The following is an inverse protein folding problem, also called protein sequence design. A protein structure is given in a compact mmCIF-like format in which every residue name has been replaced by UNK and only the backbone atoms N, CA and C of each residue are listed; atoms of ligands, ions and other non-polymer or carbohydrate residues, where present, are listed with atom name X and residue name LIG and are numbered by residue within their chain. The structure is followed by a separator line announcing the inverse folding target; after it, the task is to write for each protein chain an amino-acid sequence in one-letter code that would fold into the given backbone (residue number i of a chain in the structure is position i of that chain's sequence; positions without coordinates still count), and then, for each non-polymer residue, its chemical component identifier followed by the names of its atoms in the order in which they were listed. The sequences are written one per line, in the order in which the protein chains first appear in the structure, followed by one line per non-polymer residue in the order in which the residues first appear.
data_IF_400734510362
#
_entry.id   IF_400734510362
#
_cell.length_a   1.000
_cell.length_b   1.000
_cell.length_c   1.000
_cell.angle_alpha   90.00
_cell.angle_beta   90.00
_cell.angle_gamma   90.00
#
_symmetry.space_group_name_H-M   'P 1'
#
loop_
_entity.id
_entity.type
_entity.pdbx_description
1 polymer ?
#
# COMPACT_ATOMS: atom_id res chain seq x y z
N UNK A 1 -7.73 -1.89 23.51
CA UNK A 1 -6.61 -0.90 22.92
C UNK A 1 -5.08 -1.68 22.16
N UNK A 2 -4.60 -1.87 22.91
CA UNK A 2 -3.58 -2.37 22.57
C UNK A 2 -2.90 -3.46 21.57
N UNK A 3 -4.02 -4.51 22.48
CA UNK A 3 -4.09 -5.85 21.43
C UNK A 3 -4.55 -5.67 20.20
N UNK A 4 -5.43 -4.85 20.04
CA UNK A 4 -6.15 -4.06 18.74
C UNK A 4 -5.24 -3.66 17.94
N UNK A 5 -4.32 -2.87 18.30
CA UNK A 5 -2.98 -1.81 17.64
C UNK A 5 -2.06 -3.56 17.20
N UNK A 6 -1.47 -3.92 18.44
CA UNK A 6 -0.50 -4.84 17.75
C UNK A 6 -1.06 -5.59 16.53
N UNK A 7 -2.59 -5.98 16.55
CA UNK A 7 -2.75 -6.82 15.03
C UNK A 7 -3.06 -6.04 14.03
N UNK A 8 -3.80 -4.75 14.30
CA UNK A 8 -3.63 -3.50 13.44
C UNK A 8 -2.00 -3.50 12.94
N UNK A 9 -1.24 -3.51 13.62
CA UNK A 9 0.19 -2.97 12.61
C UNK A 9 0.35 -4.58 12.31
N UNK A 10 0.29 -5.53 12.81
CA UNK A 10 1.04 -6.66 12.22
C UNK A 10 0.23 -6.95 10.44
N UNK A 11 -1.13 -6.59 10.91
CA UNK A 11 -1.59 -7.26 9.77
C UNK A 11 -2.02 -6.20 8.53
N UNK A 12 -1.52 -4.43 8.91
CA UNK A 12 -1.88 -3.67 7.89
C UNK A 12 -0.34 -3.66 7.45
N UNK A 13 0.72 -3.70 7.75
CA UNK A 13 2.09 -3.32 7.04
C UNK A 13 2.45 -4.93 6.33
N UNK A 14 2.06 -6.01 6.79
CA UNK A 14 2.06 -7.33 6.00
C UNK A 14 0.99 -7.74 5.05
N UNK A 15 0.25 -6.98 4.95
CA UNK A 15 -0.97 -6.72 3.72
C UNK A 15 -0.04 -6.29 2.91
N UNK A 16 0.41 -4.63 2.81
CA UNK A 16 0.65 -3.76 2.49
C UNK A 16 1.97 -3.88 1.93
N UNK A 17 2.68 -4.14 2.37
CA UNK A 17 4.57 -3.93 2.26
C UNK A 17 4.74 -4.77 0.98
N UNK A 18 4.17 -5.61 0.55
CA UNK A 18 3.53 -6.01 -0.93
C UNK A 18 3.44 -5.15 -2.16
N UNK A 19 2.76 -4.12 -1.94
CA UNK A 19 2.17 -3.19 -2.62
C UNK A 19 3.14 -1.89 -2.95
N UNK A 20 4.02 -1.88 -2.33
CA UNK A 20 4.82 0.09 -1.46
C UNK A 20 6.52 -0.69 -1.40
N UNK A 21 7.04 -1.99 -1.07
CA UNK A 21 8.52 -2.58 -1.24
C UNK A 21 8.61 -4.02 -1.79
N UNK A 22 7.45 -4.38 -1.85
CA UNK A 22 7.64 -5.70 -2.85
C UNK A 22 7.96 -5.29 -4.30
N UNK A 23 7.89 -4.22 -4.95
CA UNK A 23 9.40 -3.71 -6.15
C UNK A 23 10.88 -3.39 -5.23
N UNK A 24 10.61 -2.74 -4.38
CA UNK A 24 12.49 -3.12 -3.70
C UNK A 24 13.12 -4.32 -3.28
N UNK A 25 12.06 -4.48 -2.73
CA UNK A 25 12.66 -6.19 -2.20
C UNK A 25 12.85 -7.55 -3.53
N UNK A 26 12.24 -7.34 -4.53
CA UNK A 26 12.38 -7.50 -5.62
C UNK A 26 13.41 -7.49 -6.48
N UNK A 27 13.81 -6.15 -6.35
CA UNK A 27 15.03 -5.37 -7.64
C UNK A 27 16.24 -5.33 -6.86
N UNK A 28 16.37 -5.66 -5.28
CA UNK A 28 17.55 -5.43 -4.48
C UNK A 28 17.62 -6.85 -3.82
N UNK A 29 17.09 -7.98 -4.37
CA UNK A 29 16.86 -9.72 -3.86
C UNK A 29 18.46 -9.68 -3.38
N UNK A 30 19.74 -9.36 -4.00
CA UNK A 30 21.44 -9.26 -3.28
C UNK A 30 21.27 -8.75 -2.43
N UNK A 31 20.80 -7.88 -2.14
CA UNK A 31 21.17 -6.89 -0.74
C UNK A 31 20.79 -7.52 0.83
N UNK A 32 21.74 -7.54 1.70
CA UNK A 32 21.24 -7.78 3.32
C UNK A 32 19.89 -6.99 3.30
N UNK A 33 19.13 -8.41 3.92
CA UNK A 33 18.12 -7.63 4.10
C UNK A 33 17.47 -6.85 5.60
N UNK A 34 19.24 -6.63 6.21
CA UNK A 34 18.92 -5.65 7.41
C UNK A 34 19.24 -4.29 6.56
N UNK A 35 20.21 -3.72 5.52
CA UNK A 35 20.36 -2.71 4.73
C UNK A 35 19.34 -2.46 4.55
N UNK A 36 18.09 -2.87 3.33
CA UNK A 36 16.52 -2.81 3.38
C UNK A 36 15.66 -2.41 4.56
N UNK A 37 15.65 -2.97 5.58
CA UNK A 37 14.94 -2.89 6.77
C UNK A 37 15.57 -1.25 7.34
N UNK A 38 16.75 -1.12 7.52
CA UNK A 38 17.30 -0.22 8.21
C UNK A 38 16.53 1.39 7.13
N UNK A 39 16.84 1.04 5.49
CA UNK A 39 16.51 2.22 4.55
C UNK A 39 14.74 2.35 5.10
N UNK A 40 13.94 1.04 4.85
CA UNK A 40 12.88 1.52 5.22
C UNK A 40 12.48 2.13 6.55
N UNK A 41 13.13 1.61 7.41
CA UNK A 41 12.96 1.72 9.20
C UNK A 41 12.71 3.52 9.03
N UNK A 42 14.22 3.77 8.46
CA UNK A 42 14.42 5.36 8.65
C UNK A 42 13.72 6.41 8.42
N UNK A 43 12.83 5.92 6.65
CA UNK A 43 11.82 6.50 6.32
C UNK A 43 10.65 6.82 7.09
N UNK A 44 10.40 5.55 7.51
CA UNK A 44 9.02 5.17 8.72
C UNK A 44 9.23 6.48 9.82
N UNK A 45 10.46 6.15 10.38
CA UNK A 45 10.65 6.86 11.95
C UNK A 45 10.41 8.44 11.33
N UNK A 46 11.50 8.42 10.31
CA UNK A 46 11.30 10.21 9.63
C UNK A 46 9.45 10.52 9.73
N UNK A 47 8.91 9.68 8.84
CA UNK A 47 7.43 10.39 8.78
C UNK A 47 6.86 10.15 9.89
N UNK A 48 6.64 8.64 10.79
CA UNK A 48 5.91 9.06 11.73
C UNK A 48 6.41 10.50 12.70
N UNK A 49 7.50 10.26 13.45
CA UNK A 49 7.84 11.80 14.00
C UNK A 49 7.32 12.88 13.30
N UNK A 50 7.49 13.21 12.16
CA UNK A 50 7.23 14.18 11.63
C UNK A 50 5.56 14.53 11.43
N UNK A 51 4.78 13.54 11.37
CA UNK A 51 3.26 13.46 11.77
C UNK A 51 2.86 13.93 13.20
N UNK A 52 3.74 12.92 14.28
CA UNK A 52 4.10 13.73 15.54
C UNK A 52 3.75 14.88 15.75
N UNK A 53 5.15 15.90 15.27
CA UNK A 53 5.72 16.77 15.84
C UNK A 53 4.71 17.50 15.14
N UNK A 54 4.72 18.04 13.99
CA UNK A 54 3.91 18.99 13.22
C UNK A 54 2.33 18.68 13.20
N UNK A 55 1.63 17.57 13.77
CA UNK A 55 0.44 17.53 13.90
C UNK A 55 0.00 17.47 15.47
N UNK A 56 0.67 18.09 16.49
CA UNK A 56 0.26 18.06 17.34
C UNK A 56 0.10 16.14 18.36
N UNK A 57 1.03 15.49 18.03
CA UNK A 57 0.45 14.08 18.67
C UNK A 57 0.00 13.51 17.67
N UNK A 58 -0.84 13.78 16.85
CA UNK A 58 -1.16 13.24 15.57
C UNK A 58 -0.67 12.39 14.71
N UNK A 59 -0.31 10.95 14.94
CA UNK A 59 0.67 10.39 13.80
C UNK A 59 -0.09 10.34 12.14
N UNK A 60 -1.54 10.29 12.76
CA UNK A 60 -2.78 9.55 11.47
C UNK A 60 -2.44 11.08 10.53
N UNK A 61 -1.94 12.18 10.33
CA UNK A 61 -1.67 12.85 9.56
C UNK A 61 -3.23 13.63 9.38
N UNK A 62 -4.45 13.69 10.55
CA UNK A 62 -5.11 14.22 10.37
C UNK A 62 -6.30 13.71 9.56
N UNK A 63 -6.00 12.04 9.36
CA UNK A 63 -7.15 11.31 8.91
C UNK A 63 -8.15 10.49 9.40
N UNK A 64 -7.93 10.88 10.60
CA UNK A 64 -8.61 10.06 12.10
C UNK A 64 -9.62 11.21 12.25
N UNK A 65 -9.14 12.32 12.09
CA UNK A 65 -10.25 13.51 12.25
C UNK A 65 -11.61 13.38 12.58
N UNK A 66 -12.29 12.74 11.36
CA UNK A 66 -13.70 12.35 11.58
C UNK A 66 -14.28 11.28 11.69
N UNK A 67 -13.16 10.13 12.30
CA UNK A 67 -13.11 8.67 12.57
C UNK A 67 -13.24 8.60 13.86
N UNK A 68 -14.25 8.80 15.19
CA UNK A 68 -14.33 8.85 16.64
C UNK A 68 -13.39 7.41 16.74
N UNK A 69 -12.76 7.96 18.39
CA UNK A 69 -12.58 6.56 18.51
C UNK A 69 -13.52 6.24 19.77
N UNK A 70 -13.70 5.38 19.61
CA UNK A 70 -15.47 4.71 20.84
C UNK A 70 -14.34 4.93 22.63
N UNK A 71 -15.35 5.14 22.85
CA UNK A 71 -14.74 4.94 24.71
C UNK A 71 -14.30 4.35 25.28
N UNK A 72 -15.11 2.68 24.72
CA UNK A 72 -14.46 1.71 24.69
C UNK A 72 -14.43 0.89 23.96
N UNK A 73 -13.10 -0.01 23.47
CA UNK A 73 -12.76 -0.63 22.42
C UNK A 73 -13.75 -1.85 23.07
N UNK A 74 -14.45 -2.65 21.94
CA UNK A 74 -15.10 -3.49 22.41
C UNK A 74 -14.37 -5.03 21.29
N UNK A 75 -14.53 -6.37 22.00
CA UNK A 75 -13.48 -7.74 21.24
C UNK A 75 -14.17 -7.42 20.31
N UNK A 76 -15.04 -7.18 19.64
CA UNK A 76 -15.71 -7.01 17.97
C UNK A 76 -15.05 -5.94 17.42
N UNK A 77 -14.33 -5.02 17.42
CA UNK A 77 -13.01 -4.42 17.13
C UNK A 77 -12.05 -5.59 16.52
N UNK A 78 -11.59 -6.45 17.25
CA UNK A 78 -10.74 -7.37 16.66
C UNK A 78 -10.82 -7.70 15.63
N UNK A 79 -12.00 -8.35 15.36
CA UNK A 79 -12.77 -9.26 14.36
C UNK A 79 -11.85 -8.95 12.49
N UNK A 80 -11.68 -7.36 12.13
CA UNK A 80 -11.44 -7.01 10.74
C UNK A 80 -10.06 -7.23 11.02
N UNK A 81 -8.77 -6.72 11.84
CA UNK A 81 -7.76 -7.05 11.94
C UNK A 81 -7.27 -8.59 11.87
N UNK A 82 -7.77 -9.09 12.96
CA UNK A 82 -7.53 -10.66 12.82
C UNK A 82 -7.97 -11.99 11.60
N UNK A 83 -9.38 -10.50 11.12
CA UNK A 83 -9.81 -11.38 9.28
C UNK A 83 -8.73 -10.73 8.31
N UNK A 84 -7.77 -9.54 8.86
CA UNK A 84 -6.90 -9.54 7.74
C UNK A 84 -5.76 -10.48 7.89
N UNK A 85 -5.02 -10.81 8.85
CA UNK A 85 -4.21 -11.52 9.28
C UNK A 85 -4.42 -13.26 8.63
N UNK A 86 -6.57 -13.54 8.32
CA UNK A 86 -5.78 -14.42 8.01
C UNK A 86 -6.18 -14.79 6.97
N UNK A 87 -6.70 -13.07 5.90
CA UNK A 87 -6.94 -13.68 4.33
C UNK A 87 -5.89 -13.13 3.61
N UNK A 88 -4.60 -12.54 4.68
CA UNK A 88 -3.06 -12.33 3.97
C UNK A 88 -2.70 -13.39 3.75
N UNK A 89 -2.19 -13.97 4.82
CA UNK A 89 -2.20 -15.73 4.20
C UNK A 89 -2.74 -16.75 3.07
N UNK A 90 -3.58 -16.18 2.52
CA UNK A 90 -4.09 -16.64 1.16
C UNK A 90 -3.66 -15.89 0.37
N UNK A 91 -3.28 -14.74 0.17
CA UNK A 91 -1.86 -13.83 -0.88
C UNK A 91 -3.64 -12.90 -1.30
N UNK A 92 -4.78 -12.98 -0.84
CA UNK A 92 -5.92 -12.16 -1.31
C UNK A 92 -5.67 -10.43 -0.93
N UNK A 93 -5.26 -9.75 -1.96
CA UNK A 93 -4.79 -8.22 -1.63
C UNK A 93 -6.73 -7.66 -1.12
N UNK A 94 -6.77 -7.16 0.05
CA UNK A 94 -7.81 -6.55 0.83
C UNK A 94 -7.50 -5.30 0.96
N UNK A 95 -8.21 -4.49 0.88
CA UNK A 95 -8.58 -2.65 1.58
C UNK A 95 -7.85 -3.05 2.85
N UNK A 96 -7.03 -2.66 4.05
CA UNK A 96 -6.77 -2.36 5.18
C UNK A 96 -7.35 -1.40 5.57
N UNK A 97 -7.57 -0.30 5.22
CA UNK A 97 -8.74 0.57 5.18
C UNK A 97 -10.00 1.01 5.11
N UNK A 98 -10.63 -0.05 4.04
CA UNK A 98 -12.03 -0.59 4.46
C UNK A 98 -12.24 -1.54 5.52
N UNK A 99 -11.37 -2.33 5.69
CA UNK A 99 -11.48 -3.33 6.41
C UNK A 99 -11.38 -3.10 8.21
N UNK A 100 -10.30 -2.51 8.17
CA UNK A 100 -10.13 -1.75 9.52
C UNK A 100 -11.02 -0.31 10.51
N UNK A 101 -10.85 0.74 8.56
CA UNK A 101 -12.08 2.03 9.57
C UNK A 101 -13.14 1.77 9.79
N UNK A 102 -13.93 1.06 8.61
CA UNK A 102 -15.27 1.08 8.91
C UNK A 102 -15.48 0.36 9.94
N UNK A 103 -15.44 -0.17 10.48
CA UNK A 103 -15.69 -0.71 12.26
C UNK A 103 -15.82 0.48 12.84
N UNK A 104 -14.76 1.73 12.68
CA UNK A 104 -14.66 2.85 13.85
C UNK A 104 -15.56 3.94 13.12
N UNK A 105 -16.07 3.72 11.86
CA UNK A 105 -17.08 4.78 10.60
C UNK A 105 -18.13 5.14 10.98
N UNK A 106 -18.53 6.03 10.40
CA UNK A 106 -20.04 5.71 9.98
C UNK A 106 -20.24 6.02 8.74
N UNK A 107 -21.76 5.49 8.96
CA UNK A 107 -22.00 5.10 7.12
C UNK A 107 -21.64 5.97 6.19
N UNK A 108 -21.81 6.88 6.51
CA UNK A 108 -21.64 8.14 5.61
C UNK A 108 -19.99 8.78 4.98
N UNK A 109 -19.26 8.08 6.39
CA UNK A 109 -17.56 8.25 5.78
C UNK A 109 -17.21 7.30 5.62
N UNK A 110 -17.84 6.08 5.53
CA UNK A 110 -17.73 4.60 4.63
C UNK A 110 -17.98 5.20 3.33
N UNK A 111 -19.06 5.60 3.03
CA UNK A 111 -19.24 5.64 1.96
C UNK A 111 -18.32 6.77 0.95
N UNK A 112 -17.63 7.68 1.61
CA UNK A 112 -17.16 8.82 1.19
C UNK A 112 -15.61 8.13 0.96
N UNK A 113 -15.15 7.06 1.52
CA UNK A 113 -14.24 6.56 1.49
C UNK A 113 -14.23 5.53 0.28
N UNK A 114 -15.51 4.94 0.04
CA UNK A 114 -15.31 4.05 -0.98
C UNK A 114 -15.62 4.76 -2.34
N UNK A 115 -16.40 5.57 -2.60
CA UNK A 115 -16.26 6.95 -3.93
C UNK A 115 -14.93 7.49 -3.87
N UNK A 116 -14.07 7.78 -2.67
CA UNK A 116 -12.54 8.24 -3.16
C UNK A 116 -11.82 7.53 -3.75
N UNK A 117 -12.04 5.81 -3.03
CA UNK A 117 -11.32 5.25 -3.47
C UNK A 117 -11.63 4.48 -4.66
N UNK A 118 -12.55 4.22 -5.56
CA UNK A 118 -13.16 4.06 -6.54
C UNK A 118 -12.86 5.10 -7.52
N UNK A 119 -12.74 6.74 -7.52
CA UNK A 119 -12.04 7.56 -8.08
C UNK A 119 -10.48 7.74 -8.20
N UNK A 120 -9.87 7.21 -6.95
CA UNK A 120 -8.18 6.69 -7.06
C UNK A 120 -8.31 6.05 -7.82
N UNK A 121 -9.08 4.64 -7.94
CA UNK A 121 -8.63 3.83 -8.72
C UNK A 121 -8.89 4.02 -10.12
N UNK A 122 -10.21 4.75 -10.96
CA UNK A 122 -10.12 5.12 -12.27
C UNK A 122 -9.23 6.54 -12.71
N UNK A 123 -8.70 7.31 -11.87
CA UNK A 123 -7.77 7.74 -12.30
C UNK A 123 -6.33 7.63 -12.28
N UNK A 124 -5.89 6.75 -11.07
CA UNK A 124 -4.66 5.97 -10.93
C UNK A 124 -4.63 5.08 -12.78
N UNK A 125 -5.63 4.49 -13.05
CA UNK A 125 -5.81 3.66 -14.40
C UNK A 125 -5.02 4.93 -15.99
N UNK A 126 -6.05 5.89 -15.67
CA UNK A 126 -5.82 6.73 -16.68
C UNK A 126 -4.11 7.71 -16.94
N UNK A 127 -4.08 7.96 -15.72
CA UNK A 127 -2.96 8.45 -15.15
C UNK A 127 -1.43 7.51 -15.93
N UNK A 128 -1.55 6.52 -15.01
CA UNK A 128 -0.52 5.35 -15.55
C UNK A 128 -0.67 5.32 -16.92
N UNK A 129 -1.92 5.22 -17.02
CA UNK A 129 -1.85 4.81 -19.38
C UNK A 129 -1.28 5.74 -19.92
N UNK A 130 -1.43 7.20 -19.60
CA UNK A 130 -0.44 8.37 -20.54
C UNK A 130 0.29 7.73 -19.86
N UNK A 131 1.30 7.97 -18.25
CA UNK A 131 2.54 7.98 -18.31
C UNK A 131 3.06 6.78 -18.86
N UNK A 132 2.61 5.92 -19.43
CA UNK A 132 3.68 4.54 -19.99
C UNK A 132 3.33 5.12 -21.03
N UNK A 133 2.13 5.53 -21.63
CA UNK A 133 2.01 5.38 -23.18
C UNK A 133 3.16 6.64 -23.72
N UNK A 134 3.78 7.17 -23.28
CA UNK A 134 5.20 8.45 -23.34
C UNK A 134 6.09 7.40 -22.68
N UNK A 135 6.39 6.58 -21.54
CA UNK A 135 7.56 5.88 -21.29
C UNK A 135 7.67 4.42 -22.00
N UNK A 136 6.97 3.84 -22.38
CA UNK A 136 7.28 2.54 -22.56
C UNK A 136 7.62 2.24 -23.87
N UNK A 137 7.53 3.35 -25.03
CA UNK A 137 8.81 3.14 -26.31
C UNK A 137 10.00 3.11 -25.92
N UNK A 138 10.58 3.74 -25.45
CA UNK A 138 11.88 4.37 -25.04
C UNK A 138 12.75 3.39 -23.68
N UNK A 139 11.51 2.72 -22.65
CA UNK A 139 12.25 2.36 -21.52
C UNK A 139 11.77 0.70 -21.28
N UNK A 140 10.96 0.14 -21.65
CA UNK A 140 10.48 -0.81 -22.04
C UNK A 140 10.47 -1.95 -23.25
N UNK A 141 10.75 -1.44 -24.07
CA UNK A 141 11.73 -2.27 -25.35
C UNK A 141 12.30 -3.12 -24.61
N UNK A 142 12.12 -4.25 -25.78
CA UNK A 142 13.20 -5.76 -25.57
C UNK A 142 14.76 -5.12 -25.92
N UNK A 143 14.84 -4.27 -26.31
CA UNK A 143 15.81 -3.99 -26.76
C UNK A 143 16.70 -2.66 -25.88
N UNK A 144 16.15 -1.92 -24.89
CA UNK A 144 15.91 -1.10 -24.09
C UNK A 144 16.60 -1.75 -22.95
N UNK A 145 16.06 -2.69 -22.73
CA UNK A 145 16.09 -3.85 -21.64
C UNK A 145 17.41 -4.39 -21.69
N UNK A 146 17.57 -5.05 -22.72
CA UNK A 146 19.29 -5.89 -23.23
C UNK A 146 20.15 -4.61 -22.80
N UNK A 147 19.70 -3.57 -23.51
CA UNK A 147 21.12 -2.56 -23.09
C UNK A 147 21.27 -1.83 -22.30
N UNK A 148 20.36 -2.28 -20.83
CA UNK A 148 20.64 -1.40 -19.84
C UNK A 148 21.63 -2.30 -18.78
N UNK A 149 21.22 -3.81 -19.16
CA UNK A 149 22.23 -4.93 -18.51
C UNK A 149 23.65 -4.46 -18.45
N UNK A 150 24.14 -4.23 -19.90
CA UNK A 150 25.39 -4.25 -20.44
C UNK A 150 26.24 -2.45 -20.20
N UNK A 151 25.03 -1.87 -19.11
CA UNK A 151 25.75 -0.49 -19.12
C UNK A 151 26.03 0.30 -18.27
N UNK A 152 26.69 1.36 -17.98
CA UNK A 152 27.25 1.92 -16.84
C UNK A 152 26.20 2.62 -15.81
N UNK A 153 25.27 2.45 -16.72
CA UNK A 153 23.95 3.25 -16.10
C UNK A 153 23.32 2.74 -14.87
N UNK A 154 23.70 1.53 -14.75
CA UNK A 154 23.18 0.66 -13.55
C UNK A 154 23.24 1.15 -12.28
N UNK A 155 23.88 2.08 -11.69
CA UNK A 155 24.17 2.71 -10.52
C UNK A 155 23.22 4.22 -10.19
N UNK A 156 23.21 4.67 -11.45
CA UNK A 156 22.00 5.51 -11.20
C UNK A 156 20.88 5.11 -10.96
N UNK A 157 20.14 4.02 -11.97
CA UNK A 157 18.97 3.75 -11.52
C UNK A 157 18.99 2.69 -10.62
N UNK A 158 20.14 2.30 -9.30
CA UNK A 158 19.60 1.27 -7.90
C UNK A 158 19.38 3.05 -7.62
N UNK A 159 20.33 3.84 -7.45
CA UNK A 159 19.93 5.28 -6.52
C UNK A 159 18.08 5.97 -6.76
N UNK A 160 18.34 5.65 -8.21
CA UNK A 160 16.59 6.51 -8.74
C UNK A 160 15.61 5.81 -7.81
N UNK A 161 15.58 4.10 -8.13
CA UNK A 161 14.66 3.27 -7.53
C UNK A 161 14.73 3.61 -5.70
N UNK A 162 15.75 3.89 -5.29
CA UNK A 162 15.88 3.71 -3.78
C UNK A 162 15.15 5.39 -3.52
N UNK A 163 15.34 6.09 -4.11
CA UNK A 163 14.44 7.51 -3.76
C UNK A 163 12.99 7.25 -4.39
N UNK A 164 12.71 6.76 -5.58
CA UNK A 164 11.24 6.43 -5.60
C UNK A 164 10.42 5.53 -4.93
N UNK A 165 11.18 4.67 -4.03
CA UNK A 165 10.52 3.75 -2.80
C UNK A 165 10.41 4.41 -1.68
N UNK A 166 11.48 5.58 -1.54
CA UNK A 166 11.66 6.17 -0.20
C UNK A 166 10.01 7.08 -0.26
N UNK A 167 9.97 7.74 -1.64
CA UNK A 167 9.16 8.74 -1.76
C UNK A 167 7.25 7.55 -1.59
N UNK A 168 7.67 6.67 -2.39
CA UNK A 168 6.33 6.19 -2.23
C UNK A 168 6.07 5.69 -0.93
N UNK A 169 6.76 4.78 -0.60
CA UNK A 169 7.12 4.33 1.10
C UNK A 169 6.48 5.46 2.81
N UNK A 170 6.95 6.83 2.31
CA UNK A 170 6.44 8.04 2.88
C UNK A 170 4.92 8.46 2.73
N UNK A 171 4.38 8.09 1.27
CA UNK A 171 3.33 8.76 0.96
C UNK A 171 2.12 7.97 1.23
N UNK A 172 2.88 6.10 1.26
CA UNK A 172 1.94 5.16 1.98
C UNK A 172 1.67 5.20 3.11
N UNK A 173 2.68 5.86 3.75
CA UNK A 173 2.60 5.96 5.14
C UNK A 173 1.49 6.91 6.00
N UNK A 174 1.65 7.86 5.05
CA UNK A 174 0.96 9.35 5.50
C UNK A 174 -0.80 8.86 5.62
N UNK A 175 -0.76 7.95 4.40
CA UNK A 175 -1.69 7.49 4.20
C UNK A 175 -2.77 6.50 5.54
N UNK A 176 -1.44 5.75 5.75
CA UNK A 176 -1.84 3.94 6.22
C UNK A 176 -1.29 4.27 7.96
N UNK A 177 -1.44 5.13 8.51
CA UNK A 177 -1.13 5.39 9.78
C UNK A 177 -2.33 5.63 10.25
N UNK A 178 -2.99 5.79 9.46
CA UNK A 178 -4.82 6.41 9.85
C UNK A 178 -5.00 4.46 10.95
N UNK A 179 -5.13 3.80 9.73
CA UNK A 179 -5.47 2.44 9.59
C UNK A 179 -4.47 1.75 10.98
N UNK A 180 -3.03 1.64 11.02
CA UNK A 180 -2.37 1.41 12.19
C UNK A 180 -3.15 2.12 13.69
N UNK A 181 -2.95 3.11 13.80
CA UNK A 181 -3.17 4.03 14.81
C UNK A 181 -4.50 4.21 15.12
N UNK A 182 -5.69 3.74 14.27
CA UNK A 182 -7.13 4.14 14.91
C UNK A 182 -7.31 3.21 16.25
N UNK A 183 -6.54 2.38 16.71
CA UNK A 183 -6.85 2.07 17.92
C UNK A 183 -6.64 2.65 19.31
N UNK A 184 -5.29 4.14 18.94
CA UNK A 184 -4.60 4.50 19.70
C UNK A 184 -5.04 5.85 20.10
N UNK A 185 -5.01 7.03 20.84
CA UNK A 185 -5.44 8.29 21.29
C UNK A 185 -4.73 8.53 19.79
N UNK A 186 -5.53 10.10 19.64
CA UNK A 186 -5.35 10.88 18.59
C UNK A 186 -4.48 11.59 18.79
N UNK A 187 -3.66 11.75 20.10
CA UNK A 187 -2.61 12.72 20.37
C UNK A 187 -1.69 11.23 21.49
N UNK A 188 -0.70 10.73 20.61
CA UNK A 188 0.15 10.54 20.83
C UNK A 188 1.08 11.02 21.97
N UNK A 189 1.44 10.62 23.70
CA UNK A 189 2.42 11.18 24.18
C UNK A 189 3.98 10.61 23.55
N UNK A 190 5.04 10.72 24.19
CA UNK A 190 6.58 10.41 23.81
C UNK A 190 6.38 9.58 23.97
N UNK A 191 6.31 8.63 24.71
CA UNK A 191 5.99 7.09 25.30
C UNK A 191 5.32 6.22 24.48
N UNK A 192 4.31 7.04 24.25
CA UNK A 192 3.20 5.72 23.56
C UNK A 192 4.00 5.71 22.27
N UNK A 193 4.16 6.67 21.22
CA UNK A 193 4.99 7.07 20.38
C UNK A 193 6.05 5.89 20.50
N UNK A 194 7.15 6.03 21.10
CA UNK A 194 8.42 5.61 21.11
C UNK A 194 8.13 3.78 21.40
N UNK A 195 7.41 3.85 21.93
CA UNK A 195 6.56 1.88 22.40
C UNK A 195 5.90 1.45 20.94
N UNK A 196 5.30 2.42 20.27
CA UNK A 196 4.68 2.40 18.74
C UNK A 196 5.47 2.02 17.45
N UNK A 197 6.84 2.88 17.80
CA UNK A 197 7.48 2.67 16.75
C UNK A 197 8.47 1.31 16.65
N UNK A 198 9.00 1.50 18.02
CA UNK A 198 9.59 0.17 18.32
C UNK A 198 9.16 -1.35 18.02
N UNK A 199 7.66 -1.17 18.45
CA UNK A 199 6.76 -2.37 17.99
C UNK A 199 6.74 -2.74 16.25
N UNK A 200 6.73 -1.83 15.99
CA UNK A 200 6.29 -1.15 14.27
C UNK A 200 7.49 -1.58 13.38
N UNK A 201 8.80 -1.13 14.43
CA UNK A 201 9.93 -1.43 13.38
C UNK A 201 10.41 -2.53 13.66
N UNK A 202 10.09 -3.63 15.21
CA UNK A 202 10.39 -5.05 15.00
C UNK A 202 9.42 -6.18 14.07
N UNK A 203 8.60 -5.80 13.70
CA UNK A 203 7.86 -6.57 13.16
C UNK A 203 8.00 -6.10 11.79
N UNK A 204 8.75 -5.05 11.04
CA UNK A 204 9.33 -5.08 10.04
C UNK A 204 10.80 -5.59 9.79
N UNK A 205 11.37 -5.67 10.65
CA UNK A 205 12.42 -6.19 10.67
C UNK A 205 11.77 -7.99 10.43
N UNK A 206 11.31 -8.36 11.27
CA UNK A 206 10.91 -10.05 10.70
C UNK A 206 10.27 -10.00 9.49
N UNK A 207 8.89 -9.38 8.80
CA UNK A 207 8.90 -9.36 7.46
C UNK A 207 10.44 -9.35 6.22
N UNK A 208 10.85 -8.12 6.91
CA UNK A 208 12.44 -8.16 5.70
C UNK A 208 13.37 -9.25 6.16
N UNK A 209 13.55 -9.74 7.32
CA UNK A 209 13.87 -10.68 7.41
C UNK A 209 13.65 -12.79 6.88
N UNK A 210 12.31 -12.85 6.65
CA UNK A 210 11.54 -13.53 6.14
C UNK A 210 11.42 -13.19 4.67
N UNK A 211 11.81 -12.40 3.87
CA UNK A 211 11.71 -11.68 2.56
C UNK A 211 10.94 -11.33 1.96
N UNK A 212 9.09 -11.43 2.55
CA UNK A 212 8.28 -11.50 2.09
C UNK A 212 7.38 -12.42 2.56
N UNK A 213 8.15 -13.80 2.85
CA UNK A 213 7.45 -14.97 2.29
C UNK A 213 6.46 -15.39 1.66
N UNK A 214 5.44 -16.29 1.28
CA UNK A 214 4.41 -16.87 0.25
C UNK A 214 4.00 -15.50 -0.67
N UNK A 215 4.19 -14.41 0.30
CA UNK A 215 3.44 -12.63 -0.14
C UNK A 215 4.15 -12.18 -1.16
N UNK A 216 5.59 -12.59 -0.75
CA UNK A 216 6.60 -11.87 -1.88
C UNK A 216 6.60 -13.04 -3.15
N UNK A 217 6.41 -14.03 -3.39
CA UNK A 217 6.12 -15.14 -4.90
C UNK A 217 5.01 -14.30 -5.55
N UNK A 218 3.76 -13.62 -4.75
CA UNK A 218 2.70 -13.19 -5.32
C UNK A 218 3.26 -12.26 -6.07
N UNK A 219 4.04 -11.29 -5.37
CA UNK A 219 4.88 -9.67 -6.54
C UNK A 219 5.84 -10.54 -7.63
N UNK A 220 6.61 -11.61 -7.13
CA UNK A 220 7.77 -11.80 -8.16
C UNK A 220 6.80 -12.64 -9.31
N UNK A 221 6.05 -12.55 -8.94
CA UNK A 221 4.90 -13.34 -10.50
C UNK A 221 3.74 -12.54 -11.28
N UNK A 222 3.75 -11.66 -10.66
CA UNK A 222 2.97 -10.42 -11.14
C UNK A 222 3.44 -9.25 -11.83
N UNK A 223 4.47 -8.88 -11.42
CA UNK A 223 5.10 -7.88 -11.88
C UNK A 223 6.45 -8.41 -12.64
N UNK A 224 7.09 -7.45 -13.66
CA UNK A 224 8.34 -7.25 -13.94
C UNK A 224 9.20 -7.11 -13.46
N UNK A 225 9.46 -6.68 -12.26
CA UNK A 225 9.83 -6.31 -10.93
C UNK A 225 11.09 -6.85 -10.66
N UNK A 226 11.70 -7.71 -11.51
CA UNK A 226 12.79 -8.12 -11.17
C UNK A 226 13.72 -6.75 -12.07
N UNK A 227 12.94 -5.82 -13.00
CA UNK A 227 14.10 -5.43 -13.17
C UNK A 227 14.09 -3.57 -12.88
N UNK A 228 14.63 -3.13 -12.37
CA UNK A 228 15.67 -1.59 -11.52
C UNK A 228 14.41 -0.13 -11.82
N UNK A 229 14.56 -0.10 -13.64
CA UNK A 229 13.64 1.03 -14.21
C UNK A 229 11.97 0.50 -14.09
N UNK A 230 11.82 -0.51 -14.43
CA UNK A 230 10.24 -1.23 -14.03
C UNK A 230 10.00 -0.39 -13.00
N UNK A 231 10.61 -1.29 -11.80
CA UNK A 231 10.23 -0.66 -10.45
C UNK A 231 10.41 0.74 -10.10
N UNK A 232 11.27 1.56 -10.45
CA UNK A 232 11.72 2.77 -10.42
C UNK A 232 10.77 3.18 -10.93
N UNK A 233 9.92 3.33 -12.20
CA UNK A 233 8.62 3.77 -12.84
C UNK A 233 7.51 3.42 -11.96
N UNK A 234 7.27 2.25 -11.27
CA UNK A 234 6.19 1.88 -10.65
C UNK A 234 5.81 2.65 -9.64
N UNK A 235 7.07 2.84 -9.13
CA UNK A 235 6.88 3.25 -7.68
C UNK A 235 6.61 5.19 -6.99
N UNK A 236 7.58 5.61 -9.07
CA UNK A 236 7.32 6.91 -8.61
C UNK A 236 5.93 7.24 -9.13
N UNK A 237 5.61 6.53 -10.35
CA UNK A 237 3.91 6.99 -10.66
C UNK A 237 2.69 6.73 -9.32
N UNK A 238 3.47 5.28 -8.83
CA UNK A 238 2.25 5.12 -7.62
C UNK A 238 2.31 6.33 -6.26
N UNK A 239 3.42 6.63 -6.11
CA UNK A 239 3.94 8.10 -5.11
C UNK A 239 2.94 9.26 -5.46
N UNK A 240 3.41 9.33 -7.01
CA UNK A 240 2.51 10.72 -7.21
C UNK A 240 1.66 10.58 -7.07
N UNK A 241 0.73 9.75 -7.47
CA UNK A 241 -1.17 9.40 -7.05
C UNK A 241 -1.57 9.85 -6.13
N UNK A 242 -0.85 8.48 -5.10
CA UNK A 242 -0.47 8.53 -3.88
C UNK A 242 -0.38 10.32 -2.72
N UNK A 243 0.31 10.98 -3.64
CA UNK A 243 0.73 12.08 -2.99
C UNK A 243 -0.07 13.37 -2.94
N UNK A 244 -0.83 13.41 -4.49
CA UNK A 244 -1.81 14.13 -5.14
C UNK A 244 -3.23 13.86 -4.46
N UNK A 245 -3.75 12.91 -4.35
CA UNK A 245 -4.69 12.39 -3.63
C UNK A 245 -4.61 12.47 -2.29
N UNK A 246 -3.55 12.23 -1.54
CA UNK A 246 -3.28 12.02 -0.47
C UNK A 246 -3.40 13.60 0.48
N UNK A 247 -3.16 14.74 -0.52
CA UNK A 247 -3.36 16.20 0.21
C UNK A 247 -4.43 16.70 -0.84
N UNK A 248 -5.47 15.84 -1.56
CA UNK A 248 -6.43 16.63 -2.01
C UNK A 248 -7.83 16.64 -0.66
N UNK A 249 -7.70 15.92 -0.01
CA UNK A 249 -8.55 15.92 1.58
C UNK A 249 -8.39 15.05 2.66
N UNK A 250 -8.32 14.62 3.94
CA UNK A 250 -8.23 14.11 4.87
C UNK A 250 -9.14 13.08 4.88
N UNK A 251 -10.09 12.34 3.90
CA UNK A 251 -10.69 11.07 4.17
C UNK A 251 -9.69 10.07 3.78
N UNK A 252 -9.43 9.12 4.84
CA UNK A 252 -8.71 7.93 4.29
C UNK A 252 -9.33 7.15 2.80
N UNK A 253 -8.69 6.62 1.98
CA UNK A 253 -8.34 5.72 1.07
C UNK A 253 -7.45 4.79 0.60
N UNK A 254 -8.31 3.94 0.07
CA UNK A 254 -7.86 2.80 -0.19
C UNK A 254 -6.33 2.83 -1.15
N UNK A 255 -5.71 2.66 -0.77
CA UNK A 255 -3.94 2.56 -1.32
C UNK A 255 -4.30 1.63 -2.24
N UNK A 256 -4.63 -0.39 -1.50
CA UNK A 256 -4.65 -1.38 -2.89
C UNK A 256 -5.88 -1.13 -4.02
N UNK A 257 -6.42 0.23 -4.28
CA UNK A 257 -7.27 0.15 -5.05
C UNK A 257 -6.51 1.45 -5.98
N UNK A 258 -5.77 1.77 -5.39
CA UNK A 258 -4.68 2.70 -6.81
C UNK A 258 -3.69 1.73 -7.16
N UNK A 259 -3.12 1.33 -6.25
CA UNK A 259 -1.72 0.70 -6.59
C UNK A 259 -2.42 -0.34 -7.95
N UNK A 260 -4.11 -1.08 -7.85
CA UNK A 260 -4.35 -1.98 -9.15
C UNK A 260 -4.64 -1.33 -10.35
N UNK A 261 -4.93 -0.28 -10.05
CA UNK A 261 -5.24 1.09 -10.90
C UNK A 261 -4.13 1.53 -11.77
N UNK A 262 -3.10 1.47 -11.28
CA UNK A 262 -1.51 1.85 -11.71
C UNK A 262 -0.88 0.98 -12.80
N UNK A 263 -1.05 -0.52 -12.30
CA UNK A 263 -0.14 -1.79 -12.42
C UNK A 263 -1.79 -1.91 -13.62
N UNK A 264 -3.53 -1.69 -13.67
CA UNK A 264 -3.88 -1.94 -14.84
C UNK A 264 -3.96 -0.82 -15.79
N UNK A 265 -3.10 0.29 -15.50
CA UNK A 265 -3.05 1.17 -16.62
C UNK A 265 -1.66 1.02 -17.45
N UNK A 266 -0.84 0.63 -16.86
CA UNK A 266 0.59 0.02 -17.14
C UNK A 266 0.70 -0.86 -18.04
N UNK A 267 -0.69 -2.07 -18.24
CA UNK A 267 -0.64 -3.07 -18.77
C UNK A 267 -0.93 -2.34 -19.94
N UNK A 268 -2.59 -1.59 -19.92
CA UNK A 268 -2.96 -1.14 -20.89
C UNK A 268 -2.00 -0.49 -21.87
N UNK A 269 -1.12 0.25 -21.71
CA UNK A 269 0.06 0.96 -22.32
C UNK A 269 0.90 -0.04 -22.84
N UNK A 270 1.73 -1.07 -22.03
CA UNK A 270 2.80 -1.69 -23.06
C UNK A 270 1.89 -2.65 -23.85
N UNK A 271 0.28 -3.21 -23.89
CA UNK A 271 0.21 -3.83 -24.61
C UNK A 271 -0.18 -2.94 -25.86
N UNK A 272 -0.79 -1.95 -25.75
CA UNK A 272 -1.63 -0.92 -26.71
C UNK A 272 -0.24 -0.54 -27.51
N UNK A 273 0.91 -0.25 -26.99
CA UNK A 273 2.34 0.10 -27.66
C UNK A 273 3.12 -1.03 -28.34
N UNK A 274 3.58 -2.38 -27.62
CA UNK A 274 3.98 -3.55 -27.94
C UNK A 274 3.33 -4.75 -28.49
N UNK A 275 2.86 -5.18 -28.12
CA UNK A 275 1.81 -6.39 -28.18
C UNK A 275 0.73 -5.74 -29.20
N UNK A 276 0.23 -5.44 -29.86
CA UNK A 276 -0.40 -5.29 -30.88
C UNK A 276 -1.53 -6.15 -31.10
N UNK A 277 -1.08 -7.50 -31.05
CA UNK A 277 -1.48 -9.11 -31.59
C UNK A 277 -2.32 -9.46 -30.08
N UNK A 278 -1.87 -9.36 -29.13
CA UNK A 278 -2.68 -9.97 -27.43
C UNK A 278 -3.66 -9.41 -27.04
N UNK A 279 -4.07 -7.95 -27.20
CA UNK A 279 -5.15 -7.23 -26.44
C UNK A 279 -6.19 -7.88 -25.62
N UNK A 280 -6.61 -8.87 -25.96
CA UNK A 280 -7.76 -10.11 -25.71
C UNK A 280 -6.83 -10.86 -24.19
N UNK A 281 -5.45 -10.83 -24.21
CA UNK A 281 -5.36 -11.55 -22.87
C UNK A 281 -4.86 -10.67 -21.99
N UNK A 282 -4.72 -9.46 -22.44
CA UNK A 282 -4.67 -7.68 -21.42
C UNK A 282 -5.45 -7.81 -20.83
N UNK A 283 -6.73 -7.59 -21.26
CA UNK A 283 -7.94 -7.32 -20.80
C UNK A 283 -8.26 -8.51 -20.06
N UNK A 284 -8.14 -9.44 -20.20
CA UNK A 284 -8.56 -10.71 -19.09
C UNK A 284 -7.38 -10.91 -18.01
N UNK A 285 -6.34 -10.26 -18.02
CA UNK A 285 -5.26 -10.37 -16.83
C UNK A 285 -6.23 -8.75 -16.04
N UNK A 286 -6.49 -7.98 -16.58
CA UNK A 286 -6.87 -6.80 -15.93
C UNK A 286 -8.24 -6.80 -15.14
N UNK A 287 -9.05 -7.44 -16.01
CA UNK A 287 -10.10 -8.18 -15.61
C UNK A 287 -10.22 -8.96 -14.22
N UNK A 288 -9.10 -9.60 -13.94
CA UNK A 288 -8.45 -10.90 -13.15
C UNK A 288 -8.34 -10.21 -12.16
N UNK A 289 -7.12 -9.16 -11.94
CA UNK A 289 -6.91 -8.30 -10.45
C UNK A 289 -8.27 -7.54 -10.44
N UNK A 290 -8.98 -6.63 -11.17
CA UNK A 290 -10.13 -5.70 -10.54
C UNK A 290 -11.02 -6.91 -9.85
N UNK A 291 -11.39 -8.06 -10.58
CA UNK A 291 -12.46 -9.21 -10.14
C UNK A 291 -11.48 -9.47 -8.72
N UNK A 292 -10.15 -9.71 -8.55
CA UNK A 292 -9.78 -9.85 -7.17
C UNK A 292 -9.72 -9.03 -5.99
N UNK A 293 -9.70 -7.65 -6.80
CA UNK A 293 -9.67 -6.87 -5.55
C UNK A 293 -11.11 -6.69 -4.94
N UNK A 294 -12.47 -6.63 -6.14
CA UNK A 294 -13.51 -6.34 -6.36
C UNK A 294 -14.07 -7.30 -4.84
N UNK A 295 -13.50 -8.52 -4.80
CA UNK A 295 -14.09 -9.68 -4.21
C UNK A 295 -13.54 -9.24 -3.05
N UNK A 296 -12.67 -8.82 -2.59
CA UNK A 296 -11.86 -8.21 -1.80
C UNK A 296 -12.69 -6.98 -0.64
N UNK A 297 -12.87 -6.41 -1.68
CA UNK A 297 -14.19 -5.34 -0.99
C UNK A 297 -15.12 -5.69 -1.00
N UNK A 298 -15.97 -6.56 -1.55
CA UNK A 298 -16.88 -7.65 -1.30
C UNK A 298 -16.86 -8.28 0.30
N UNK A 299 -15.91 -9.03 0.47
CA UNK A 299 -15.64 -9.57 1.54
C UNK A 299 -14.97 -8.89 2.68
N UNK A 300 -14.48 -7.29 2.66
CA UNK A 300 -14.71 -6.22 3.61
C UNK A 300 -16.10 -5.78 3.65
N UNK A 301 -16.81 -5.63 2.70
CA UNK A 301 -18.07 -4.82 3.03
C UNK A 301 -19.18 -5.85 3.74
N UNK A 302 -18.71 -7.28 3.14
CA UNK A 302 -20.23 -8.01 4.44
C UNK A 302 -19.44 -8.30 5.49
N UNK A 303 -17.79 -7.97 6.15
CA UNK A 303 -17.43 -8.73 7.07
C UNK A 303 -17.75 -7.30 8.12
N UNK A 304 -18.13 -6.35 7.57
CA UNK A 304 -18.13 -4.92 8.14
C UNK A 304 -19.56 -5.15 8.68
N UNK A 305 -20.52 -5.51 7.75
CA UNK A 305 -22.16 -5.63 7.84
C UNK A 305 -22.35 -6.75 9.40
N UNK A 306 -21.73 -7.62 8.51
CA UNK A 306 -21.83 -8.93 10.16
C UNK A 306 -20.96 -8.18 11.76
N UNK A 307 -20.28 -7.51 11.34
CA UNK A 307 -20.00 -6.94 12.96
C UNK A 307 -21.03 -5.72 13.35
N UNK A 308 -21.22 -4.90 12.11
CA UNK A 308 -22.59 -4.22 12.57
C UNK A 308 -23.84 -4.93 13.38
N UNK A 309 -24.48 -6.18 12.71
CA UNK A 309 -25.28 -6.91 13.29
C UNK A 309 -24.78 -7.44 14.83
N UNK A 310 -24.03 -7.62 14.92
CA UNK A 310 -23.07 -8.40 16.02
C UNK A 310 -23.16 -7.38 17.51
N UNK A 311 -23.00 -6.35 16.69
CA UNK A 311 -22.74 -4.95 18.09
C UNK A 311 -24.54 -4.62 18.03
N UNK A 312 -25.73 -5.00 17.77
CA UNK A 312 -27.16 -5.17 18.17
C UNK A 312 -27.53 -6.32 18.71
N UNK A 313 -26.63 -7.04 18.68
CA UNK A 313 -27.29 -8.06 19.52
C UNK A 313 -26.63 -8.10 20.84
#
# INVERSE_FOLDING_TARGET
MYVGFLFAVYSVIGNDVIQTLGTFLTSNKKTHWAILWTFASVILTATLVYGWYFYNGDVSYQRLGNIPLPEKIMWWHLIAPLALLIITRFGIPVSTTFMILSIFSSQQIIEKMIIKSVYGYGIAVISAFLIYLVIAKSFESKKSIANLEASKNIKFWVAAQWVSTAFLWSQWLIQDFANIFVFLPRKLSLTELLLALALILSIMAYIFKSKGGKIQEIVNKKVNAGNIRSATLIDLCYGIILFIYGNYNSIPMSTTWTFIGVLAGREMAINYLLNKKNVKNSSKLIFKDLSKVSFGLAISVVIVYLIQYIKFL
#
